data_IF_623586651849
#
_entry.id   IF_623586651849
#
_cell.length_a   1.000
_cell.length_b   1.000
_cell.length_c   1.000
_cell.angle_alpha   90.00
_cell.angle_beta   90.00
_cell.angle_gamma   90.00
#
_symmetry.space_group_name_H-M   'P 1'
#
loop_
_entity.id
_entity.type
_entity.pdbx_description
1 polymer ?
#
# COMPACT_ATOMS: atom_id res chain seq x y z
N UNK A 1 -0.03 10.37 -5.35
CA UNK A 1 0.86 9.98 -4.46
C UNK A 1 1.96 9.00 -4.32
N UNK A 2 3.04 9.19 -4.62
CA UNK A 2 4.40 8.29 -4.49
C UNK A 2 4.60 7.04 -3.46
N UNK A 3 4.60 6.09 -4.14
CA UNK A 3 4.26 4.55 -2.86
C UNK A 3 5.47 4.16 -3.55
N UNK A 4 5.39 3.14 -2.31
CA UNK A 4 6.88 1.84 -2.58
C UNK A 4 6.06 0.17 -2.38
N UNK A 5 4.72 1.08 -2.53
CA UNK A 5 4.04 -0.51 -1.93
C UNK A 5 4.28 -1.80 -2.83
N UNK A 6 4.60 -1.57 -4.47
CA UNK A 6 4.65 -2.75 -5.12
C UNK A 6 6.25 -3.14 -4.88
N UNK A 7 6.98 -2.56 -4.82
CA UNK A 7 8.54 -2.67 -4.53
C UNK A 7 8.59 -3.81 -2.78
N UNK A 8 7.94 -3.36 -2.11
CA UNK A 8 7.78 -3.98 -0.64
C UNK A 8 7.34 -5.07 -0.82
N UNK A 9 5.94 -5.18 -1.35
CA UNK A 9 5.05 -6.45 -1.84
C UNK A 9 5.58 -7.26 -1.96
N UNK A 10 6.50 -7.30 -3.26
CA UNK A 10 7.10 -7.91 -4.11
C UNK A 10 8.39 -8.70 -3.34
N UNK A 11 8.99 -8.08 -2.50
CA UNK A 11 10.27 -8.15 -1.59
C UNK A 11 9.69 -9.52 -0.93
N UNK A 12 7.69 -8.89 -0.32
CA UNK A 12 7.84 -9.96 1.01
C UNK A 12 6.88 -11.16 0.74
N UNK A 13 6.58 -11.36 -0.76
CA UNK A 13 6.14 -12.23 -1.98
C UNK A 13 4.69 -12.06 -1.63
N UNK A 14 4.13 -11.21 -1.19
CA UNK A 14 2.66 -10.93 -1.44
C UNK A 14 2.05 -10.61 -2.56
N UNK A 15 0.76 -10.97 -3.09
CA UNK A 15 0.29 -10.52 -4.41
C UNK A 15 -0.94 -9.27 -3.70
N UNK A 16 -1.06 -8.61 -4.66
CA UNK A 16 -2.26 -7.69 -4.54
C UNK A 16 -3.45 -8.09 -3.74
N UNK A 17 -3.96 -9.35 -4.35
CA UNK A 17 -5.08 -9.83 -3.85
C UNK A 17 -5.09 -10.38 -2.03
N UNK A 18 -3.30 -10.69 -2.04
CA UNK A 18 -3.26 -11.04 -0.68
C UNK A 18 -3.54 -10.38 0.22
N UNK A 19 -2.55 -9.09 0.05
CA UNK A 19 -3.02 -7.34 0.51
C UNK A 19 -4.26 -7.13 1.24
N UNK A 20 -4.83 -6.95 -0.49
CA UNK A 20 -6.58 -6.66 0.03
C UNK A 20 -7.38 -7.50 0.60
N UNK A 21 -7.33 -9.23 0.83
CA UNK A 21 -8.17 -9.64 1.62
C UNK A 21 -7.50 -9.83 3.04
N UNK A 22 -6.24 -9.50 3.42
CA UNK A 22 -5.67 -8.86 4.37
C UNK A 22 -6.60 -7.66 5.67
N UNK A 23 -6.40 -6.75 4.59
CA UNK A 23 -6.64 -4.74 4.64
C UNK A 23 -8.28 -5.22 4.67
N UNK A 24 -8.80 -6.27 4.03
CA UNK A 24 -10.63 -5.58 3.96
C UNK A 24 -11.01 -5.01 2.57
N UNK A 25 -10.42 -4.87 2.02
CA UNK A 25 -10.15 -3.90 0.89
C UNK A 25 -10.54 -4.80 -0.35
N UNK A 26 -10.84 -3.74 -2.11
CA UNK A 26 -10.88 -4.88 -2.52
C UNK A 26 -9.26 -5.15 -3.89
N UNK A 27 -9.01 -5.59 -4.08
CA UNK A 27 -7.84 -5.96 -5.16
C UNK A 27 -8.13 -4.63 -5.85
N UNK A 28 -8.48 -3.77 -6.45
CA UNK A 28 -8.49 -2.59 -7.41
C UNK A 28 -8.36 -1.44 -6.63
N UNK A 29 -8.76 -1.60 -5.16
CA UNK A 29 -8.40 -0.28 -4.26
C UNK A 29 -6.92 -0.09 -3.94
N UNK A 30 -6.59 -1.61 -3.81
CA UNK A 30 -4.78 -1.98 -3.99
C UNK A 30 -4.27 -1.65 -5.05
N UNK A 31 -4.82 -1.85 -6.06
CA UNK A 31 -3.95 -1.60 -7.78
C UNK A 31 -3.63 0.34 -7.75
N UNK A 32 -5.28 0.58 -7.32
CA UNK A 32 -5.48 1.96 -7.48
C UNK A 32 -4.27 2.71 -6.88
N UNK A 33 -4.03 2.58 -5.68
CA UNK A 33 -2.89 2.76 -4.69
C UNK A 33 -1.51 2.79 -5.51
N UNK A 34 -1.00 1.66 -5.43
CA UNK A 34 0.29 1.30 -6.06
C UNK A 34 0.42 2.24 -7.33
N UNK A 35 -0.89 2.20 -8.37
CA UNK A 35 -0.66 3.28 -9.72
C UNK A 35 -0.97 4.63 -9.41
N UNK A 36 -0.96 5.21 -8.09
CA UNK A 36 -0.92 6.66 -7.97
C UNK A 36 -2.27 7.44 -8.36
N UNK A 37 -3.15 6.64 -8.23
CA UNK A 37 -4.68 6.98 -8.98
C UNK A 37 -5.41 7.03 -7.43
N UNK A 38 -4.98 6.74 -6.31
CA UNK A 38 -6.03 6.72 -5.13
C UNK A 38 -5.31 6.89 -3.86
N UNK A 39 -5.38 8.21 -3.50
CA UNK A 39 -4.83 8.16 -1.90
C UNK A 39 -5.88 7.50 -0.97
N UNK A 40 -4.81 5.96 -0.25
CA UNK A 40 -5.60 5.83 1.24
C UNK A 40 -6.61 6.29 2.39
N UNK A 41 -7.31 5.89 3.22
CA UNK A 41 -7.70 6.81 4.29
C UNK A 41 -6.53 6.75 5.21
N UNK A 42 -6.14 7.21 6.10
CA UNK A 42 -5.10 7.32 6.73
C UNK A 42 -5.09 5.71 7.81
N UNK A 43 -5.58 5.30 8.25
CA UNK A 43 -6.32 4.24 8.65
C UNK A 43 -5.40 3.01 7.59
N UNK A 44 -6.21 2.95 6.41
CA UNK A 44 -5.37 2.24 5.46
C UNK A 44 -4.35 2.36 5.36
N UNK A 45 -3.56 3.32 5.12
CA UNK A 45 -2.22 3.46 4.71
C UNK A 45 -1.67 3.11 6.17
N UNK A 46 -1.59 3.31 7.28
CA UNK A 46 -1.13 2.95 8.61
C UNK A 46 -1.51 0.98 8.42
N UNK A 47 -2.23 0.60 8.10
CA UNK A 47 -2.73 -0.99 7.78
C UNK A 47 -1.52 -1.32 6.91
N UNK A 48 -1.15 -0.79 5.79
CA UNK A 48 -0.48 -0.87 4.78
C UNK A 48 1.13 -0.79 5.60
N UNK A 49 1.19 0.27 5.55
CA UNK A 49 2.44 0.46 6.66
C UNK A 49 3.03 -0.79 7.19
N UNK A 50 2.44 -1.12 8.37
CA UNK A 50 2.32 -2.28 9.48
C UNK A 50 2.16 -3.80 8.77
N UNK A 51 1.58 -3.88 7.44
CA UNK A 51 1.61 -4.93 7.13
C UNK A 51 2.89 -5.54 6.25
N UNK A 52 3.24 -4.15 5.38
CA UNK A 52 4.80 -4.42 5.00
C UNK A 52 6.20 -4.25 5.79
N UNK A 53 5.77 -3.61 7.08
CA UNK A 53 6.85 -4.26 7.99
C UNK A 53 7.70 -2.72 7.70
N UNK A 54 6.80 -1.26 7.86
CA UNK A 54 7.97 -0.25 7.16
C UNK A 54 6.42 0.93 8.41
N UNK A 55 6.98 2.20 7.63
CA UNK A 55 6.26 3.26 8.27
C UNK A 55 5.78 3.80 7.01
N UNK A 56 4.41 4.92 7.33
CA UNK A 56 3.69 5.54 6.22
C UNK A 56 5.07 6.46 6.00
N UNK A 57 5.63 6.67 6.61
CA UNK A 57 6.50 8.30 6.17
C UNK A 57 7.76 7.48 5.05
N UNK A 58 7.81 6.05 5.37
CA UNK A 58 9.01 5.36 4.40
C UNK A 58 7.95 4.63 3.24
N UNK A 59 6.78 4.54 3.34
CA UNK A 59 5.95 3.95 2.10
C UNK A 59 5.51 4.49 1.35
N UNK A 60 4.72 5.92 1.78
CA UNK A 60 4.46 6.84 0.76
C UNK A 60 5.17 8.09 0.94
N UNK A 61 5.57 9.02 -1.07
CA UNK A 61 6.64 9.78 -0.66
C UNK A 61 5.61 11.14 -0.86
N UNK A 62 5.67 11.97 -0.43
CA UNK A 62 5.30 13.62 -0.29
C UNK A 62 6.21 14.17 -1.45
N UNK A 63 5.66 14.44 -2.42
CA UNK A 63 6.29 15.91 -3.34
C UNK A 63 5.68 16.82 -3.26
N UNK A 64 6.52 17.98 -3.17
CA UNK A 64 6.10 19.77 -3.04
C UNK A 64 6.81 20.06 -2.35
#
# INVERSE_FOLDING_TARGET
MKNNIRGLRKQLGFRQEDIATTLGVTRQTINAIENEKYNPTLELAMNLAKLLNTTVEKLFILEG
#
